data_IF_940423512363
#
_entry.id   IF_940423512363
#
_cell.length_a   1.000
_cell.length_b   1.000
_cell.length_c   1.000
_cell.angle_alpha   90.00
_cell.angle_beta   90.00
_cell.angle_gamma   90.00
#
_symmetry.space_group_name_H-M   'P 1'
#
loop_
_entity.id
_entity.type
_entity.pdbx_description
1 polymer ?
#
# COMPACT_ATOMS: atom_id res chain seq x y z
N UNK A 1 24.78 0.55 -13.63
CA UNK A 1 23.73 0.92 -13.35
C UNK A 1 22.27 -0.16 -12.87
N UNK A 2 22.10 0.19 -11.69
CA UNK A 2 20.90 -0.55 -11.45
C UNK A 2 19.70 0.24 -12.18
N UNK A 3 19.24 -0.48 -13.24
CA UNK A 3 17.84 -0.26 -14.12
C UNK A 3 17.07 -0.16 -13.24
N UNK A 4 16.22 1.39 -12.97
CA UNK A 4 15.00 1.70 -11.76
C UNK A 4 14.15 0.46 -12.21
N UNK A 5 13.59 0.06 -10.90
CA UNK A 5 12.94 -1.02 -10.85
C UNK A 5 11.86 -0.44 -10.40
N UNK A 6 11.66 1.14 -10.47
CA UNK A 6 10.88 1.99 -10.54
C UNK A 6 10.02 2.51 -11.35
N UNK A 7 8.97 1.72 -12.45
CA UNK A 7 8.36 2.06 -14.08
C UNK A 7 7.56 3.61 -13.07
N UNK A 8 7.50 4.73 -13.95
CA UNK A 8 7.06 5.94 -13.51
C UNK A 8 5.47 5.32 -13.48
N UNK A 9 5.18 4.82 -14.44
CA UNK A 9 3.84 3.95 -14.55
C UNK A 9 3.13 3.47 -13.84
N UNK A 10 4.09 2.32 -13.08
CA UNK A 10 4.10 1.97 -11.87
C UNK A 10 3.04 2.88 -10.55
N UNK A 11 3.38 3.67 -10.41
CA UNK A 11 3.22 4.91 -9.40
C UNK A 11 1.95 5.41 -9.62
N UNK A 12 1.66 6.24 -11.48
CA UNK A 12 0.52 6.28 -11.59
C UNK A 12 -0.45 5.46 -11.58
N UNK A 13 -0.11 4.50 -11.82
CA UNK A 13 -1.50 3.20 -11.94
C UNK A 13 -1.88 2.88 -10.04
N UNK A 14 -0.79 3.24 -9.45
CA UNK A 14 -1.47 2.83 -8.12
C UNK A 14 -2.50 3.65 -7.78
N UNK A 15 -2.81 4.75 -7.88
CA UNK A 15 -3.61 5.87 -7.52
C UNK A 15 -4.67 5.94 -8.45
N UNK A 16 -5.08 5.20 -9.80
CA UNK A 16 -6.27 4.80 -10.42
C UNK A 16 -7.08 3.03 -9.74
N UNK A 17 -5.80 2.72 -9.68
CA UNK A 17 -6.26 1.49 -9.00
C UNK A 17 -6.59 1.29 -7.94
N UNK A 18 -6.12 2.04 -7.04
CA UNK A 18 -6.30 1.99 -5.33
C UNK A 18 -7.10 3.14 -4.87
N UNK A 19 -7.64 3.75 -5.58
CA UNK A 19 -8.47 5.56 -5.52
C UNK A 19 -9.27 4.72 -4.24
N UNK A 20 -9.95 6.19 -4.08
CA UNK A 20 -11.03 6.24 -2.73
C UNK A 20 -12.16 5.42 -3.38
N UNK A 21 -12.55 5.24 -5.03
CA UNK A 21 -13.81 4.74 -5.03
C UNK A 21 -13.51 3.14 -4.96
N UNK A 22 -12.11 3.04 -5.43
CA UNK A 22 -12.38 1.29 -5.39
C UNK A 22 -12.34 0.91 -3.38
N UNK A 23 -12.18 1.58 -2.79
CA UNK A 23 -12.06 1.06 -1.50
C UNK A 23 -13.56 1.65 -1.13
N UNK A 24 -14.69 2.43 -1.56
CA UNK A 24 -16.01 2.66 -0.94
C UNK A 24 -16.21 1.07 -1.53
N UNK A 25 -16.10 0.98 -3.10
CA UNK A 25 -16.56 -0.17 -3.58
C UNK A 25 -16.37 -1.98 -2.91
N UNK A 26 -15.15 -2.15 -2.97
CA UNK A 26 -14.80 -2.89 -1.59
C UNK A 26 -14.98 -3.13 -0.71
N UNK A 27 -15.86 -1.91 0.34
CA UNK A 27 -16.65 -1.94 1.61
C UNK A 27 -18.15 -1.99 0.94
N UNK A 28 -18.69 -1.51 -0.10
CA UNK A 28 -19.91 -1.82 -0.47
C UNK A 28 -20.06 -3.31 -0.52
N UNK A 29 -19.25 -4.27 -1.30
CA UNK A 29 -18.68 -5.60 -1.62
C UNK A 29 -19.27 -6.78 -0.10
N UNK A 30 -18.65 -5.58 1.31
CA UNK A 30 -18.40 -6.56 1.87
C UNK A 30 -16.69 -6.69 2.51
N UNK A 31 -15.85 -6.66 1.14
CA UNK A 31 -14.13 -7.00 0.85
C UNK A 31 -13.43 -5.97 1.86
N UNK A 32 -13.77 -6.07 3.59
CA UNK A 32 -12.89 -5.00 4.57
C UNK A 32 -11.11 -5.21 4.11
N UNK A 33 -10.90 -6.30 4.03
CA UNK A 33 -9.27 -6.12 3.53
C UNK A 33 -9.12 -5.87 2.54
N UNK A 34 -9.46 -5.68 0.98
CA UNK A 34 -9.48 -5.52 0.20
C UNK A 34 -9.33 -3.95 0.13
N UNK A 35 -10.80 -3.39 1.28
CA UNK A 35 -10.45 -1.69 0.96
C UNK A 35 -9.34 -0.99 2.16
N UNK A 36 -8.95 -2.06 2.86
CA UNK A 36 -7.89 -1.55 3.40
C UNK A 36 -6.51 -1.85 2.96
N UNK A 37 -6.23 -2.66 2.25
CA UNK A 37 -5.27 -2.96 1.29
C UNK A 37 -5.21 -1.32 0.52
N UNK A 38 -6.93 -0.86 -0.25
CA UNK A 38 -6.78 0.23 -0.97
C UNK A 38 -6.45 1.73 -0.31
N UNK A 39 -6.70 1.75 0.91
CA UNK A 39 -6.12 2.35 1.60
C UNK A 39 -4.46 2.31 2.00
N UNK A 40 -3.71 1.54 2.25
CA UNK A 40 -2.64 0.91 2.55
C UNK A 40 -1.68 1.61 1.39
N UNK A 41 -2.71 1.04 0.88
CA UNK A 41 -1.40 1.15 -1.08
C UNK A 41 -1.41 3.19 -1.24
N UNK A 42 -2.14 3.86 -1.04
CA UNK A 42 -2.53 5.16 -1.48
C UNK A 42 -1.72 6.07 -0.05
N UNK A 43 -1.94 6.00 1.19
CA UNK A 43 -0.91 6.30 2.15
C UNK A 43 0.15 6.23 1.77
N UNK A 44 0.64 4.85 1.88
CA UNK A 44 2.20 4.52 1.07
C UNK A 44 2.95 5.50 -0.29
N UNK A 45 2.15 5.91 -1.28
CA UNK A 45 1.79 6.38 -2.36
C UNK A 45 2.23 8.17 -2.03
N UNK A 46 1.17 8.49 -1.54
CA UNK A 46 1.12 10.16 -0.80
C UNK A 46 2.56 10.43 -0.09
N UNK A 47 2.85 8.84 0.75
CA UNK A 47 3.86 9.67 1.32
C UNK A 47 5.59 9.66 0.91
N UNK A 48 5.23 9.13 -0.51
CA UNK A 48 6.41 9.65 -1.65
C UNK A 48 7.18 11.08 -2.08
N UNK A 49 5.12 11.47 -2.58
CA UNK A 49 4.96 12.46 -3.83
C UNK A 49 4.40 14.17 -2.59
N UNK A 50 4.01 13.60 -1.43
CA UNK A 50 4.12 14.66 -1.01
C UNK A 50 5.16 15.29 -0.02
N UNK A 51 5.26 16.61 -0.61
CA UNK A 51 6.55 17.61 -0.10
C UNK A 51 6.21 18.20 1.30
N UNK A 52 6.89 18.13 2.04
CA UNK A 52 6.88 19.13 3.33
C UNK A 52 6.44 18.08 4.86
N UNK A 53 6.16 16.56 4.44
CA UNK A 53 5.86 15.93 5.78
C UNK A 53 6.78 15.78 6.07
N UNK A 54 6.76 15.90 7.35
CA UNK A 54 8.06 14.82 8.60
C UNK A 54 8.54 13.99 8.35
N UNK A 55 9.60 13.55 8.53
CA UNK A 55 10.14 11.42 7.96
C UNK A 55 9.52 11.19 9.10
N UNK A 56 8.99 11.39 10.26
CA UNK A 56 8.19 10.82 11.11
C UNK A 56 6.73 10.46 10.78
N UNK A 57 6.16 11.24 10.24
CA UNK A 57 5.20 11.31 9.61
C UNK A 57 5.08 9.75 8.05
N UNK A 58 6.08 10.59 7.13
CA UNK A 58 6.07 9.88 6.41
C UNK A 58 6.73 8.01 6.68
N UNK A 59 7.10 8.16 7.76
CA UNK A 59 7.22 6.52 8.84
C UNK A 59 5.71 5.80 8.75
N UNK A 60 5.10 6.73 9.52
CA UNK A 60 3.19 6.44 10.12
C UNK A 60 2.47 5.87 8.51
N UNK A 61 2.60 6.57 7.42
CA UNK A 61 2.11 6.07 6.38
C UNK A 61 2.58 5.24 5.51
N UNK A 62 3.21 5.01 5.88
CA UNK A 62 4.12 3.58 5.03
C UNK A 62 3.65 2.28 6.21
N UNK A 63 3.66 2.28 7.63
CA UNK A 63 3.83 1.17 8.09
C UNK A 63 2.65 0.52 8.10
N UNK A 64 1.54 1.06 7.47
CA UNK A 64 0.39 -0.22 7.78
C UNK A 64 0.69 -1.14 6.38
N UNK A 65 1.41 -0.68 4.87
CA UNK A 65 1.41 -1.79 4.30
C UNK A 65 2.16 -2.72 4.53
N UNK A 66 3.82 -2.16 5.20
CA UNK A 66 4.79 -2.80 5.73
C UNK A 66 4.13 -4.25 6.23
N UNK A 67 3.30 -3.66 7.21
CA UNK A 67 3.05 -4.60 8.53
C UNK A 67 2.21 -5.78 7.75
N UNK A 68 1.50 -5.12 6.88
CA UNK A 68 0.65 -6.17 6.20
C UNK A 68 1.69 -6.91 5.08
N UNK A 69 2.27 -6.57 4.58
CA UNK A 69 2.87 -7.36 3.46
C UNK A 69 4.04 -8.33 4.07
N UNK A 70 4.55 -7.41 5.85
CA UNK A 70 4.96 -9.11 6.42
C UNK A 70 4.14 -10.14 7.27
N UNK A 71 3.00 -9.65 6.90
CA UNK A 71 2.04 -10.82 7.79
C UNK A 71 1.79 -11.53 6.89
N UNK A 72 1.83 -11.40 4.90
CA UNK A 72 1.68 -12.37 4.62
C UNK A 72 3.34 -13.65 4.30
N UNK A 73 4.13 -12.99 5.08
CA UNK A 73 5.73 -13.08 4.65
C UNK A 73 5.31 -14.64 5.66
N UNK A 74 5.12 -14.03 7.14
CA UNK A 74 4.89 -14.50 8.15
C UNK A 74 4.04 -16.08 7.92
N UNK A 75 2.88 -15.90 8.10
CA UNK A 75 2.38 -17.24 7.06
C UNK A 75 2.38 -18.42 6.37
N UNK A 76 3.71 -17.99 5.36
CA UNK A 76 4.28 -19.08 5.27
C UNK A 76 5.67 -19.36 5.40
N UNK A 77 5.81 -19.17 7.00
CA UNK A 77 6.74 -19.61 8.22
C UNK A 77 6.05 -20.63 8.79
N UNK A 78 4.89 -20.53 8.78
CA UNK A 78 4.20 -21.50 9.79
C UNK A 78 3.60 -22.76 8.93
N UNK A 79 3.61 -23.11 7.61
CA UNK A 79 2.87 -23.83 6.93
C UNK A 79 3.99 -24.91 6.98
N UNK A 80 5.05 -25.20 7.51
CA UNK A 80 6.10 -26.07 7.74
C UNK A 80 6.15 -26.89 8.87
N UNK A 81 5.23 -27.84 9.30
CA UNK A 81 5.38 -28.64 10.36
C UNK A 81 4.04 -29.63 9.80
#
# INVERSE_FOLDING_TARGET
MVEEITDPMSAAMATTHFCEDVEVQMIRNGDLLAAALCRDVRNWWKSEDQGGISSVNRIKMREPLRDRLLSHINLNRLTII
#
